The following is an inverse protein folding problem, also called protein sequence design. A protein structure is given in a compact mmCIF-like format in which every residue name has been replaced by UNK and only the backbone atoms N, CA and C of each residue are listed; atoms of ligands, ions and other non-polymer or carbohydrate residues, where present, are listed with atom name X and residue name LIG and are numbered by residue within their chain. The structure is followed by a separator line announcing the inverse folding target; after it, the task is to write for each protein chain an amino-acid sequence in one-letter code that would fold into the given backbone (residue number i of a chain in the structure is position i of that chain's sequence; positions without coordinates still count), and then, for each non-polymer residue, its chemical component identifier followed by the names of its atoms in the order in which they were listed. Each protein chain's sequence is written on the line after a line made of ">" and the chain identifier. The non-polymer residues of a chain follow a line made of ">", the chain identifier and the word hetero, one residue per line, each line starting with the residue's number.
data_IF_520893710421
#
_entry.id   IF_520893710421
#
_cell.length_a   1.000
_cell.length_b   1.000
_cell.length_c   1.000
_cell.angle_alpha   90.00
_cell.angle_beta   90.00
_cell.angle_gamma   90.00
#
_symmetry.space_group_name_H-M   'P 1'
#
loop_
_entity.id
_entity.type
_entity.pdbx_description
1 polymer ?
2 non-polymer ?
3 non-polymer ?
4 non-polymer ?
5 water ?
#
# COMPACT_ATOMS: atom_id res chain seq x y z
N UNK A 3 19.16 4.71 18.43
CA UNK A 3 19.25 4.03 17.10
C UNK A 3 19.55 5.07 16.01
N UNK A 4 19.92 4.61 14.81
CA UNK A 4 20.20 5.47 13.65
C UNK A 4 18.93 6.05 13.07
N UNK A 5 19.06 7.09 12.24
CA UNK A 5 17.91 7.79 11.60
C UNK A 5 17.12 6.79 10.74
N UNK A 6 17.80 6.00 9.91
CA UNK A 6 17.14 5.05 8.97
C UNK A 6 16.30 4.05 9.78
N UNK A 7 16.83 3.52 10.88
CA UNK A 7 16.10 2.60 11.79
C UNK A 7 14.85 3.31 12.34
N UNK A 8 15.01 4.52 12.89
CA UNK A 8 13.90 5.29 13.51
C UNK A 8 12.83 5.56 12.45
N UNK A 9 13.24 5.96 11.24
CA UNK A 9 12.31 6.25 10.12
C UNK A 9 11.58 4.96 9.72
N UNK A 10 12.27 3.82 9.68
CA UNK A 10 11.65 2.51 9.34
C UNK A 10 10.69 2.07 10.46
N UNK A 11 10.94 2.42 11.73
CA UNK A 11 9.97 2.15 12.83
C UNK A 11 8.69 2.94 12.56
N UNK A 12 8.81 4.20 12.15
CA UNK A 12 7.64 5.04 11.80
C UNK A 12 6.88 4.37 10.65
N UNK A 13 7.60 3.92 9.62
CA UNK A 13 7.02 3.20 8.45
C UNK A 13 6.27 1.95 8.92
N UNK A 14 6.89 1.16 9.80
CA UNK A 14 6.27 -0.08 10.33
C UNK A 14 4.99 0.28 11.09
N UNK A 15 5.00 1.37 11.87
CA UNK A 15 3.81 1.86 12.58
C UNK A 15 2.68 2.16 11.62
N UNK A 16 2.98 2.89 10.54
CA UNK A 16 2.02 3.24 9.46
C UNK A 16 1.43 1.95 8.88
N UNK A 17 2.30 1.00 8.52
CA UNK A 17 1.89 -0.30 7.92
C UNK A 17 0.91 -1.00 8.86
N UNK A 18 1.24 -1.09 10.15
CA UNK A 18 0.37 -1.73 11.16
C UNK A 18 -0.98 -1.01 11.17
N UNK A 19 -0.97 0.33 11.14
CA UNK A 19 -2.23 1.11 11.12
C UNK A 19 -3.04 0.78 9.86
N UNK A 20 -2.41 0.75 8.68
CA UNK A 20 -3.13 0.50 7.40
C UNK A 20 -3.78 -0.89 7.43
N UNK A 21 -3.24 -1.83 8.23
CA UNK A 21 -3.74 -3.22 8.34
C UNK A 21 -4.68 -3.38 9.55
N UNK A 22 -4.94 -2.31 10.30
CA UNK A 22 -5.69 -2.34 11.59
C UNK A 22 -7.20 -2.31 11.32
N UNK A 23 -7.99 -2.73 12.31
CA UNK A 23 -9.47 -2.77 12.23
C UNK A 23 -10.03 -1.37 11.99
N UNK A 24 -9.36 -0.32 12.50
CA UNK A 24 -9.79 1.09 12.33
C UNK A 24 -10.09 1.39 10.86
N UNK A 25 -9.29 0.89 9.92
CA UNK A 25 -9.35 1.25 8.47
C UNK A 25 -9.87 0.09 7.62
N UNK A 26 -10.26 -1.03 8.24
CA UNK A 26 -10.58 -2.30 7.54
C UNK A 26 -11.71 -2.10 6.52
N UNK A 27 -12.68 -1.22 6.79
CA UNK A 27 -13.86 -1.02 5.92
C UNK A 27 -13.44 -0.60 4.51
N UNK A 28 -12.32 0.13 4.36
CA UNK A 28 -11.84 0.64 3.05
C UNK A 28 -10.45 0.08 2.70
N UNK A 29 -9.71 -0.52 3.64
CA UNK A 29 -8.34 -1.03 3.39
C UNK A 29 -8.39 -2.44 2.77
N UNK A 30 -9.48 -3.19 2.93
CA UNK A 30 -9.47 -4.66 2.70
C UNK A 30 -9.13 -5.01 1.24
N UNK A 31 -9.50 -4.21 0.21
CA UNK A 31 -9.11 -4.55 -1.17
C UNK A 31 -7.59 -4.53 -1.40
N UNK A 32 -6.83 -3.94 -0.48
CA UNK A 32 -5.36 -3.75 -0.59
C UNK A 32 -4.59 -4.71 0.33
N UNK A 33 -5.29 -5.62 1.00
CA UNK A 33 -4.69 -6.58 1.97
C UNK A 33 -3.82 -7.61 1.26
N UNK A 34 -4.24 -8.10 0.10
CA UNK A 34 -3.58 -9.24 -0.59
C UNK A 34 -3.37 -8.92 -2.06
N UNK A 35 -2.44 -9.62 -2.75
CA UNK A 35 -2.25 -9.42 -4.18
C UNK A 35 -3.59 -9.59 -4.91
N UNK A 36 -3.85 -8.72 -5.89
CA UNK A 36 -5.02 -8.85 -6.80
C UNK A 36 -4.92 -10.23 -7.47
N UNK A 37 -5.92 -11.08 -7.25
CA UNK A 37 -6.03 -12.38 -7.95
C UNK A 37 -6.86 -12.13 -9.21
N UNK A 38 -6.20 -11.69 -10.28
CA UNK A 38 -6.83 -11.20 -11.53
C UNK A 38 -7.78 -12.26 -12.08
N UNK A 39 -7.29 -13.50 -12.21
CA UNK A 39 -8.04 -14.67 -12.74
C UNK A 39 -9.33 -14.89 -11.94
N UNK A 40 -9.22 -14.96 -10.60
CA UNK A 40 -10.35 -15.22 -9.68
C UNK A 40 -11.41 -14.13 -9.78
N UNK A 41 -11.01 -12.87 -9.98
CA UNK A 41 -11.91 -11.69 -10.00
C UNK A 41 -12.43 -11.43 -11.42
N UNK A 42 -11.90 -12.13 -12.42
CA UNK A 42 -12.28 -11.97 -13.84
C UNK A 42 -11.63 -10.75 -14.47
N UNK A 43 -10.58 -10.21 -13.84
CA UNK A 43 -9.85 -9.02 -14.33
C UNK A 43 -8.72 -9.49 -15.27
N UNK A 44 -9.08 -10.03 -16.43
CA UNK A 44 -8.13 -10.73 -17.34
C UNK A 44 -7.18 -9.75 -18.03
N UNK A 45 -7.42 -8.44 -17.89
CA UNK A 45 -6.56 -7.37 -18.46
C UNK A 45 -5.62 -6.81 -17.38
N UNK A 46 -5.72 -7.26 -16.13
CA UNK A 46 -5.04 -6.58 -14.99
C UNK A 46 -3.53 -6.52 -15.21
N UNK A 47 -2.91 -7.65 -15.57
CA UNK A 47 -1.43 -7.78 -15.67
C UNK A 47 -0.91 -7.23 -17.00
N UNK A 48 -1.80 -6.87 -17.92
CA UNK A 48 -1.44 -6.15 -19.17
C UNK A 48 -1.33 -4.66 -18.87
N UNK A 49 -2.06 -4.18 -17.86
CA UNK A 49 -2.16 -2.74 -17.51
C UNK A 49 -1.23 -2.43 -16.34
N UNK A 50 -1.15 -3.33 -15.36
CA UNK A 50 -0.32 -3.17 -14.13
C UNK A 50 0.93 -4.05 -14.27
N UNK A 51 2.09 -3.43 -14.47
CA UNK A 51 3.38 -4.13 -14.69
C UNK A 51 4.01 -4.52 -13.35
N UNK A 52 3.74 -3.77 -12.29
CA UNK A 52 4.33 -3.98 -10.94
C UNK A 52 3.22 -4.01 -9.90
N UNK A 53 2.53 -5.17 -9.73
CA UNK A 53 1.53 -5.30 -8.68
C UNK A 53 2.15 -5.04 -7.30
N UNK A 54 1.36 -4.48 -6.39
CA UNK A 54 1.78 -4.24 -4.99
C UNK A 54 0.55 -4.25 -4.09
N UNK A 55 0.71 -4.74 -2.87
CA UNK A 55 -0.38 -4.87 -1.88
C UNK A 55 0.26 -4.84 -0.49
N UNK A 56 -0.56 -4.71 0.55
CA UNK A 56 -0.04 -4.50 1.93
C UNK A 56 0.60 -5.77 2.48
N UNK A 57 0.16 -6.97 2.08
CA UNK A 57 0.80 -8.24 2.54
C UNK A 57 2.22 -8.32 1.99
N UNK A 58 2.44 -7.87 0.74
CA UNK A 58 3.78 -7.84 0.11
C UNK A 58 4.65 -6.81 0.84
N UNK A 59 4.10 -5.63 1.15
CA UNK A 59 4.82 -4.58 1.91
C UNK A 59 5.20 -5.16 3.28
N UNK A 60 4.28 -5.85 3.94
CA UNK A 60 4.53 -6.48 5.27
C UNK A 60 5.65 -7.52 5.16
N UNK A 61 5.61 -8.40 4.16
CA UNK A 61 6.67 -9.43 3.93
C UNK A 61 8.01 -8.72 3.73
N UNK A 62 8.05 -7.66 2.93
CA UNK A 62 9.31 -6.94 2.62
C UNK A 62 9.84 -6.30 3.91
N UNK A 63 8.96 -5.72 4.73
CA UNK A 63 9.36 -5.10 6.02
C UNK A 63 9.92 -6.19 6.94
N UNK A 64 9.23 -7.33 7.05
CA UNK A 64 9.64 -8.46 7.93
C UNK A 64 10.99 -9.02 7.47
N UNK A 65 11.25 -9.02 6.16
CA UNK A 65 12.48 -9.57 5.54
C UNK A 65 13.61 -8.53 5.53
N UNK A 66 13.36 -7.33 6.06
CA UNK A 66 14.33 -6.20 6.12
C UNK A 66 14.71 -5.79 4.69
N UNK A 67 13.77 -5.91 3.75
CA UNK A 67 13.98 -5.58 2.32
C UNK A 67 14.12 -4.06 2.18
N UNK A 68 13.29 -3.29 2.90
CA UNK A 68 13.31 -1.80 2.85
C UNK A 68 14.55 -1.27 3.58
N UNK A 69 15.38 -0.52 2.87
CA UNK A 69 16.64 0.06 3.41
C UNK A 69 16.35 1.45 4.00
N UNK A 70 15.25 2.09 3.59
CA UNK A 70 14.89 3.46 4.04
C UNK A 70 13.39 3.69 3.87
N UNK A 71 12.88 4.79 4.44
CA UNK A 71 11.45 5.17 4.40
C UNK A 71 11.00 5.41 2.95
N UNK A 72 11.85 6.01 2.12
CA UNK A 72 11.53 6.36 0.71
C UNK A 72 11.17 5.09 -0.06
N UNK A 73 11.90 4.00 0.17
CA UNK A 73 11.67 2.71 -0.53
C UNK A 73 10.31 2.14 -0.11
N UNK A 74 10.02 2.16 1.19
CA UNK A 74 8.71 1.75 1.76
C UNK A 74 7.59 2.57 1.11
N UNK A 75 7.71 3.90 1.11
CA UNK A 75 6.67 4.83 0.61
C UNK A 75 6.42 4.54 -0.88
N UNK A 76 7.48 4.24 -1.63
CA UNK A 76 7.40 3.97 -3.09
C UNK A 76 6.48 2.76 -3.33
N UNK A 77 6.56 1.72 -2.50
CA UNK A 77 5.71 0.51 -2.66
C UNK A 77 4.27 0.86 -2.28
N UNK A 78 4.05 1.57 -1.17
CA UNK A 78 2.67 1.92 -0.73
C UNK A 78 2.03 2.79 -1.83
N UNK A 79 2.76 3.77 -2.36
CA UNK A 79 2.21 4.68 -3.39
C UNK A 79 2.03 3.93 -4.71
N UNK A 80 2.90 2.97 -5.04
CA UNK A 80 2.74 2.11 -6.25
C UNK A 80 1.39 1.38 -6.16
N UNK A 81 1.07 0.84 -4.99
CA UNK A 81 -0.21 0.14 -4.72
C UNK A 81 -1.39 1.08 -5.06
N UNK A 82 -1.37 2.32 -4.58
CA UNK A 82 -2.46 3.30 -4.84
C UNK A 82 -2.49 3.65 -6.33
N UNK A 83 -1.32 3.90 -6.93
CA UNK A 83 -1.19 4.30 -8.36
C UNK A 83 -1.77 3.20 -9.26
N UNK A 84 -1.51 1.93 -8.93
CA UNK A 84 -2.04 0.76 -9.69
C UNK A 84 -3.57 0.84 -9.70
N UNK A 85 -4.16 1.13 -8.54
CA UNK A 85 -5.63 1.26 -8.38
C UNK A 85 -6.14 2.40 -9.27
N UNK A 86 -5.47 3.55 -9.27
CA UNK A 86 -5.90 4.74 -10.06
C UNK A 86 -5.67 4.51 -11.55
N UNK A 87 -4.70 3.67 -11.92
CA UNK A 87 -4.38 3.39 -13.34
C UNK A 87 -5.41 2.41 -13.91
N UNK A 88 -5.74 1.36 -13.16
CA UNK A 88 -6.53 0.21 -13.67
C UNK A 88 -8.02 0.55 -13.70
N UNK A 89 -8.51 1.21 -12.65
CA UNK A 89 -9.96 1.35 -12.37
C UNK A 89 -10.46 2.70 -12.89
N UNK A 90 -11.66 2.75 -13.51
CA UNK A 90 -12.33 4.02 -13.78
C UNK A 90 -12.45 4.81 -12.48
N UNK A 91 -12.25 6.15 -12.51
CA UNK A 91 -12.10 6.93 -11.29
C UNK A 91 -13.36 7.01 -10.41
N UNK A 92 -14.52 6.62 -10.94
CA UNK A 92 -15.83 6.67 -10.22
C UNK A 92 -16.16 5.32 -9.57
N UNK A 93 -15.26 4.33 -9.65
CA UNK A 93 -15.47 2.97 -9.07
C UNK A 93 -15.24 3.02 -7.56
N UNK A 94 -15.97 2.19 -6.80
CA UNK A 94 -15.93 2.15 -5.32
C UNK A 94 -14.49 1.93 -4.83
N UNK A 95 -13.72 1.04 -5.47
CA UNK A 95 -12.35 0.68 -5.01
C UNK A 95 -11.44 1.92 -5.05
N UNK A 96 -11.67 2.84 -6.00
CA UNK A 96 -10.87 4.09 -6.13
C UNK A 96 -11.15 5.00 -4.92
N UNK A 97 -12.41 5.16 -4.53
CA UNK A 97 -12.80 5.94 -3.33
C UNK A 97 -12.10 5.35 -2.10
N UNK A 98 -12.06 4.02 -2.00
CA UNK A 98 -11.44 3.30 -0.86
C UNK A 98 -9.92 3.56 -0.87
N UNK A 99 -9.29 3.50 -2.04
CA UNK A 99 -7.84 3.80 -2.23
C UNK A 99 -7.56 5.24 -1.77
N UNK A 100 -8.37 6.21 -2.21
CA UNK A 100 -8.18 7.64 -1.88
C UNK A 100 -8.24 7.83 -0.36
N UNK A 101 -9.20 7.18 0.32
CA UNK A 101 -9.36 7.28 1.79
C UNK A 101 -8.13 6.68 2.49
N UNK A 102 -7.67 5.50 2.06
CA UNK A 102 -6.50 4.85 2.69
C UNK A 102 -5.24 5.67 2.39
N UNK A 103 -5.12 6.25 1.20
CA UNK A 103 -3.93 7.08 0.88
C UNK A 103 -3.94 8.34 1.76
N UNK A 104 -5.11 8.89 2.08
CA UNK A 104 -5.21 10.06 2.99
C UNK A 104 -4.61 9.66 4.35
N UNK A 105 -4.98 8.49 4.87
CA UNK A 105 -4.43 7.97 6.15
C UNK A 105 -2.90 7.91 6.01
N UNK A 106 -2.42 7.30 4.92
CA UNK A 106 -0.98 7.08 4.67
C UNK A 106 -0.24 8.42 4.60
N UNK A 107 -0.66 9.33 3.72
CA UNK A 107 0.09 10.57 3.43
C UNK A 107 0.18 11.43 4.69
N UNK A 108 -0.91 11.55 5.46
CA UNK A 108 -0.92 12.44 6.66
C UNK A 108 0.01 11.87 7.73
N UNK A 109 0.05 10.55 7.92
CA UNK A 109 0.95 9.96 8.93
C UNK A 109 2.39 9.90 8.40
N UNK A 110 2.59 9.60 7.12
CA UNK A 110 3.95 9.57 6.51
C UNK A 110 4.62 10.94 6.70
N UNK A 111 3.84 12.02 6.59
CA UNK A 111 4.30 13.42 6.71
C UNK A 111 4.89 13.68 8.11
N UNK A 112 4.49 12.89 9.12
CA UNK A 112 4.96 13.03 10.53
C UNK A 112 6.26 12.24 10.75
N UNK A 113 6.95 11.86 9.68
CA UNK A 113 8.26 11.16 9.70
C UNK A 113 9.22 11.90 10.63
N UNK A 114 9.84 11.23 11.63
CA UNK A 114 10.89 11.86 12.43
C UNK A 114 12.12 12.17 11.56
N UNK A 115 12.68 13.37 11.72
CA UNK A 115 13.89 13.85 11.00
C UNK A 115 15.13 13.11 11.53
X LIG B 1 -3.28 12.98 -0.19
X LIG B 1 -3.92 11.82 -0.68
X LIG B 1 -3.81 13.43 1.12
X LIG B 1 -5.22 13.56 1.14
X LIG C 1 13.57 -4.24 -4.36
X LIG C 1 12.73 -4.72 -3.32
X LIG C 1 14.82 -5.01 -4.48
X LIG C 1 15.30 -5.46 -3.23
X LIG D 1 -10.00 3.63 -17.08
X LIG D 1 -10.08 2.45 -17.86
X LIG D 1 -8.74 3.73 -16.29
X LIG D 1 -8.57 4.98 -15.65
X LIG E 1 -14.99 -2.66 -4.09
X LIG E 1 -15.98 -3.00 -3.15
X LIG E 1 -13.86 -3.62 -4.12
X LIG E 1 -13.66 -4.28 -5.37
X LIG F 1 9.98 -2.59 15.19
X LIG F 1 9.49 -3.84 15.63
X LIG F 1 10.58 -4.87 15.80
X LIG F 1 11.69 -4.31 16.50
X LIG F 1 11.39 -3.93 17.84
X LIG F 1 12.66 -3.74 18.61
X LIG F 1 13.39 -2.64 18.06
X LIG F 1 14.64 -2.42 18.70
X LIG F 1 15.38 -1.34 17.98
X LIG F 1 15.54 -1.71 16.62
X LIG F 1 16.38 -0.81 15.89
X LIG F 1 16.47 -1.28 14.48
X LIG F 1 15.27 -0.96 13.79
X LIG F 1 15.24 -1.48 12.46
X LIG F 1 14.01 -1.00 11.77
X LIG F 1 12.89 -1.80 12.14
X LIG F 1 11.77 -1.63 11.28
X LIG F 1 10.68 -2.56 11.69
X LIG F 1 11.07 -3.91 11.48
X LIG F 1 9.97 -4.81 11.49
X LIG F 1 10.40 -6.17 11.95
X LIG F 1 11.73 -6.45 11.51
X LIG F 1 12.24 -7.67 12.04
X LIG F 1 13.29 -8.21 11.16
X LIG G 1 -11.67 -5.18 -8.40
X LIG G 1 -9.78 -4.01 -7.97
X LIG G 1 -6.80 -3.37 -5.76
X LIG G 1 -14.36 -7.65 -9.58
X LIG G 1 -13.77 -6.27 -9.40
X LIG G 1 -12.75 -6.17 -8.30
X LIG G 1 -12.82 -6.92 -7.32
X LIG G 1 -11.53 -4.18 -9.35
X LIG G 1 -10.40 -3.49 -9.09
X LIG G 1 -10.54 -5.06 -7.52
X LIG G 1 -8.51 -3.40 -7.49
X LIG G 1 -7.96 -2.49 -8.12
X LIG G 1 -8.03 -3.88 -6.35
#
# INVERSE_FOLDING_TARGET
>A
GSMGKLSEQLKHCNGILKELLSKKHAAYAWPFYKPVDASALGLHDYHDIIKHPMDLSTVKRKMENRDYRDAQEFAADVRLMFSNCYKYNPPDHDVVAMARKLQDVFEFRYAKMPD
>B hetero
1 EDO C1 O1 C2 O2
>C hetero
1 EDO C1 O1 C2 O2
>D hetero
1 EDO C1 O1 C2 O2
>E hetero
1 EDO C1 O1 C2 O2
>F hetero
1 PE4 O1 C1 C2 O2 C3 C4 O3 C5 C6 O4 C7 C8 O5 C9 C10 O6 C11 C12 O7 C13 C14 O8 C15 C16
>G hetero
1 V9B C10 C15 C22 C01 C05 C08 O09 C11 N13 C16 C18 O19 N20
#
